data_IF_016357110721
#
_entry.id   IF_016357110721
#
_cell.length_a   1.000
_cell.length_b   1.000
_cell.length_c   1.000
_cell.angle_alpha   90.00
_cell.angle_beta   90.00
_cell.angle_gamma   90.00
#
_symmetry.space_group_name_H-M   'P 1'
#
loop_
_entity.id
_entity.type
_entity.pdbx_description
1 polymer ?
#
# COMPACT_ATOMS: atom_id res chain seq x y z
N UNK A 1 2.16 7.28 -24.45
CA UNK A 1 2.39 6.10 -23.76
C UNK A 1 3.14 6.93 -22.07
N UNK A 2 2.33 6.70 -21.26
CA UNK A 2 2.98 6.67 -20.15
C UNK A 2 3.32 5.66 -19.40
N UNK A 3 4.80 5.93 -18.92
CA UNK A 3 5.92 5.33 -18.29
C UNK A 3 4.69 5.35 -16.33
N UNK A 4 4.39 3.91 -16.51
CA UNK A 4 3.94 3.86 -14.66
C UNK A 4 5.32 3.88 -14.08
N UNK A 5 5.39 4.80 -13.44
CA UNK A 5 6.52 5.23 -12.84
C UNK A 5 6.28 4.47 -11.03
N UNK A 6 7.38 3.26 -11.28
CA UNK A 6 7.33 2.27 -10.21
C UNK A 6 8.36 3.01 -9.21
N UNK A 7 7.74 3.04 -7.96
CA UNK A 7 8.64 3.74 -6.41
C UNK A 7 8.73 2.43 -6.04
N UNK A 8 10.28 2.06 -5.20
CA UNK A 8 10.11 0.51 -4.37
C UNK A 8 9.50 1.78 -2.45
N UNK A 9 9.96 2.78 -2.89
CA UNK A 9 9.87 3.29 -1.10
C UNK A 9 9.05 4.74 -1.51
N UNK A 10 8.48 4.98 -0.64
CA UNK A 10 7.70 6.44 -0.05
C UNK A 10 8.25 6.96 0.84
N UNK A 11 8.83 7.92 1.16
CA UNK A 11 9.22 9.37 2.29
C UNK A 11 8.60 10.00 2.85
N UNK A 12 7.87 10.32 3.88
CA UNK A 12 6.65 10.83 3.91
C UNK A 12 7.51 11.47 5.50
N UNK A 13 8.03 13.01 5.41
CA UNK A 13 7.92 13.73 6.44
C UNK A 13 7.16 14.87 6.83
N UNK A 14 7.50 16.09 7.97
CA UNK A 14 7.01 16.87 7.88
C UNK A 14 8.13 17.91 7.42
N UNK A 15 7.59 18.98 6.02
CA UNK A 15 8.13 19.54 5.32
C UNK A 15 9.08 20.94 6.11
N UNK A 16 8.33 21.82 6.40
CA UNK A 16 8.14 23.20 7.04
C UNK A 16 7.72 22.94 8.20
N UNK A 17 8.19 24.03 8.54
CA UNK A 17 7.51 23.86 10.24
C UNK A 17 6.56 25.45 10.26
N UNK A 18 5.76 25.82 11.89
CA UNK A 18 4.94 26.90 11.40
C UNK A 18 4.65 27.85 11.08
N UNK A 19 6.40 28.58 10.81
CA UNK A 19 7.15 29.48 10.72
C UNK A 19 7.28 29.69 9.07
N UNK A 20 7.18 28.60 8.07
CA UNK A 20 7.67 28.27 6.99
C UNK A 20 9.08 27.87 6.50
N UNK A 21 10.04 28.09 8.40
CA UNK A 21 11.27 27.07 7.71
C UNK A 21 11.61 25.77 7.45
N UNK A 22 12.53 25.45 6.44
CA UNK A 22 13.13 23.80 6.41
C UNK A 22 13.04 22.80 8.12
N UNK A 23 12.36 21.93 8.41
CA UNK A 23 12.45 21.32 9.90
C UNK A 23 13.92 20.51 9.35
N UNK A 24 14.36 19.46 10.74
CA UNK A 24 15.09 18.77 11.18
C UNK A 24 14.56 17.43 9.90
N UNK A 25 13.32 17.02 9.94
CA UNK A 25 12.59 16.24 9.36
C UNK A 25 13.21 16.02 8.06
N UNK A 26 12.77 17.04 7.33
CA UNK A 26 13.54 17.34 5.98
C UNK A 26 14.61 17.05 5.61
N UNK A 27 15.80 17.50 6.30
CA UNK A 27 17.21 17.62 6.18
C UNK A 27 17.52 16.09 5.98
N UNK A 28 16.88 15.29 7.58
CA UNK A 28 16.98 13.83 7.63
C UNK A 28 16.58 12.94 6.73
N UNK A 29 15.74 13.36 6.30
CA UNK A 29 14.36 12.38 5.22
C UNK A 29 15.74 12.80 3.55
N UNK A 30 16.12 13.91 3.18
CA UNK A 30 16.67 14.13 2.34
C UNK A 30 18.01 13.15 2.08
N UNK A 31 18.75 13.19 3.62
CA UNK A 31 19.72 12.72 3.61
C UNK A 31 19.57 11.03 3.26
N UNK A 32 18.52 10.50 3.93
CA UNK A 32 17.73 8.85 4.03
C UNK A 32 17.29 8.71 2.42
N UNK A 33 17.34 9.58 1.87
CA UNK A 33 16.78 9.89 0.01
C UNK A 33 17.86 9.49 -0.76
N UNK A 34 18.67 10.14 -0.42
CA UNK A 34 20.18 10.23 -1.18
C UNK A 34 20.82 9.08 -0.76
N UNK A 35 21.16 8.37 0.31
CA UNK A 35 21.27 7.25 0.57
C UNK A 35 20.82 6.05 -0.26
N UNK A 36 19.14 5.77 -0.05
CA UNK A 36 18.29 4.94 -0.98
C UNK A 36 18.93 5.12 -2.30
N UNK A 37 19.12 6.08 -2.69
CA UNK A 37 18.65 6.53 -4.30
C UNK A 37 20.57 5.64 -4.84
N UNK A 38 21.73 5.92 -3.87
CA UNK A 38 23.30 5.30 -4.19
C UNK A 38 22.61 3.88 -3.42
N UNK A 39 21.76 3.49 -3.26
CA UNK A 39 21.54 2.19 -3.24
C UNK A 39 20.75 1.51 -4.57
N UNK A 40 20.44 2.16 -5.14
CA UNK A 40 19.65 2.15 -6.66
C UNK A 40 18.11 1.39 -6.21
N UNK A 41 17.62 1.89 -5.29
CA UNK A 41 16.19 1.92 -5.10
C UNK A 41 15.34 2.87 -5.58
N UNK A 42 14.36 2.78 -5.86
CA UNK A 42 13.36 3.78 -6.58
C UNK A 42 12.63 4.46 -5.19
N UNK A 43 12.61 5.41 -5.25
CA UNK A 43 11.99 6.38 -4.25
C UNK A 43 11.39 7.90 -4.35
N UNK A 44 10.46 7.74 -3.83
CA UNK A 44 9.33 9.10 -3.71
C UNK A 44 9.81 9.86 -2.55
N UNK A 45 10.07 10.80 -2.67
CA UNK A 45 10.20 12.05 -1.71
C UNK A 45 9.58 13.04 -1.15
N UNK A 46 8.23 13.02 -0.83
CA UNK A 46 7.38 13.98 -0.13
C UNK A 46 7.71 15.39 0.60
N UNK A 47 8.20 16.34 -0.91
CA UNK A 47 8.30 17.25 -0.17
C UNK A 47 7.10 18.56 0.20
N UNK A 48 6.41 18.47 1.23
CA UNK A 48 5.12 19.04 1.26
C UNK A 48 5.51 20.47 0.55
N UNK A 49 5.34 21.11 -0.28
CA UNK A 49 5.23 22.82 -0.63
C UNK A 49 3.80 22.98 -1.62
N UNK A 50 3.48 24.00 -1.04
CA UNK A 50 1.85 24.61 -1.16
C UNK A 50 1.23 25.70 -0.43
N UNK A 51 0.61 26.63 -0.88
CA UNK A 51 -0.44 26.42 -1.88
C UNK A 51 -0.54 28.32 -2.70
N UNK A 52 -0.43 28.29 -3.46
CA UNK A 52 -0.53 29.56 -4.53
C UNK A 52 -0.76 29.22 -5.92
N UNK A 53 -0.69 28.44 -6.85
CA UNK A 53 -0.59 28.41 -8.42
C UNK A 53 -0.93 26.74 -9.04
N UNK A 54 -1.23 25.75 -8.35
CA UNK A 54 -1.59 24.31 -9.19
C UNK A 54 -1.78 23.33 -7.84
N UNK A 55 -3.51 23.35 -7.56
CA UNK A 55 -2.94 22.08 -6.42
C UNK A 55 -3.14 20.78 -7.07
N UNK A 56 -4.13 20.38 -8.11
CA UNK A 56 -4.48 19.17 -8.25
C UNK A 56 -2.98 17.89 -9.23
N UNK A 57 -2.44 18.65 -9.69
CA UNK A 57 -0.79 18.15 -10.06
C UNK A 57 -0.05 17.18 -9.26
N UNK A 58 0.42 17.99 -8.73
CA UNK A 58 1.14 17.41 -7.29
C UNK A 58 0.17 16.44 -6.41
N UNK A 59 -1.24 16.68 -6.16
CA UNK A 59 -1.86 16.28 -5.65
C UNK A 59 -1.63 14.77 -6.40
N UNK A 60 -1.93 14.90 -7.09
CA UNK A 60 -2.04 13.36 -7.88
C UNK A 60 -0.93 12.64 -8.25
N UNK A 61 0.30 13.37 -8.27
CA UNK A 61 1.50 12.75 -7.96
C UNK A 61 2.07 11.69 -6.85
N UNK A 62 1.55 12.61 -5.67
CA UNK A 62 1.82 12.17 -4.20
C UNK A 62 0.85 11.01 -4.20
N UNK A 63 -0.31 10.83 -4.40
CA UNK A 63 -1.54 9.72 -4.49
C UNK A 63 -0.88 8.35 -5.43
N UNK A 64 -0.16 8.78 -7.11
CA UNK A 64 0.33 8.04 -7.62
C UNK A 64 0.96 7.50 -6.68
N UNK A 65 2.41 8.27 -6.39
CA UNK A 65 3.29 7.51 -5.48
C UNK A 65 3.11 6.48 -4.34
N UNK A 66 1.95 7.08 -3.41
CA UNK A 66 1.56 6.03 -2.32
C UNK A 66 0.72 4.73 -3.24
N UNK A 67 0.37 4.77 -4.23
CA UNK A 67 -0.44 3.75 -4.80
C UNK A 67 0.39 2.90 -5.43
N UNK A 68 1.82 3.37 -6.00
CA UNK A 68 2.56 2.30 -6.66
C UNK A 68 4.03 1.64 -5.45
N UNK A 69 4.18 2.67 -4.51
CA UNK A 69 5.27 2.34 -3.72
C UNK A 69 4.44 0.57 -3.19
N UNK A 70 6.03 0.31 -2.37
CA UNK A 70 5.75 -1.02 -1.71
C UNK A 70 6.07 -0.75 -0.28
N UNK A 71 6.98 0.03 0.11
CA UNK A 71 7.77 0.41 1.46
C UNK A 71 6.99 2.15 1.60
N UNK A 72 6.49 1.85 2.87
CA UNK A 72 6.36 3.70 3.54
C UNK A 72 7.23 3.73 4.17
N UNK A 73 7.91 5.09 4.74
CA UNK A 73 8.54 5.42 5.59
C UNK A 73 8.58 7.01 6.34
N UNK A 74 8.06 6.81 7.69
CA UNK A 74 7.23 7.87 8.07
C UNK A 74 8.67 8.42 8.97
N UNK A 75 8.97 9.53 8.44
CA UNK A 75 10.57 9.95 9.00
C UNK A 75 9.72 10.84 10.46
N UNK A 76 10.84 11.18 11.69
CA UNK A 76 10.01 12.00 12.31
C UNK A 76 11.15 12.37 13.71
N UNK A 77 11.03 13.90 14.13
CA UNK A 77 12.39 14.37 15.05
C UNK A 77 11.13 14.40 16.27
N UNK A 78 9.92 14.84 15.88
CA UNK A 78 8.85 15.40 17.26
C UNK A 78 7.52 14.61 17.01
N UNK A 79 6.38 14.41 17.91
CA UNK A 79 5.20 14.04 18.03
C UNK A 79 4.11 14.88 17.53
N UNK A 80 4.33 15.59 17.16
CA UNK A 80 3.37 16.87 16.61
C UNK A 80 3.80 16.50 15.05
N UNK A 81 4.88 16.62 14.42
CA UNK A 81 5.03 16.48 12.96
C UNK A 81 4.51 14.97 12.50
N UNK A 82 4.60 14.13 13.17
CA UNK A 82 4.53 12.94 13.36
C UNK A 82 2.49 12.84 13.39
N UNK A 83 2.08 13.56 13.99
CA UNK A 83 0.62 13.39 14.02
C UNK A 83 -0.38 14.85 12.87
N UNK A 84 1.01 15.74 12.29
CA UNK A 84 0.27 16.72 11.05
C UNK A 84 -0.25 16.25 9.98
N UNK A 85 -1.74 17.25 10.01
CA UNK A 85 -2.74 16.77 8.82
C UNK A 85 -1.91 15.98 7.72
N UNK A 86 -0.85 16.41 6.80
CA UNK A 86 -0.44 16.14 5.71
C UNK A 86 0.46 14.29 5.32
N UNK A 87 1.18 14.24 6.51
CA UNK A 87 1.85 13.31 6.97
C UNK A 87 0.68 11.95 7.40
N UNK A 88 -0.75 12.40 8.43
CA UNK A 88 -1.21 11.30 8.27
C UNK A 88 -2.30 10.86 7.67
N UNK A 89 -2.71 11.98 6.59
CA UNK A 89 -2.94 11.30 5.25
C UNK A 89 -2.47 10.36 4.70
N UNK A 90 -1.53 10.58 4.49
CA UNK A 90 -0.94 9.90 3.62
C UNK A 90 -0.49 8.41 4.00
N UNK A 91 -0.03 8.61 5.48
CA UNK A 91 0.26 7.19 6.17
C UNK A 91 -1.28 6.54 6.53
N UNK A 92 -2.32 7.34 6.18
CA UNK A 92 -3.77 6.19 6.18
C UNK A 92 -4.06 5.84 5.66
N UNK A 93 -3.69 6.25 3.92
CA UNK A 93 -3.97 6.38 2.54
C UNK A 93 -3.05 5.18 2.42
N UNK A 94 -1.63 4.79 2.53
CA UNK A 94 -0.97 3.93 2.62
C UNK A 94 -1.00 2.56 3.39
N UNK A 95 -1.71 2.99 4.74
CA UNK A 95 -2.03 1.55 5.68
C UNK A 95 -3.67 1.30 4.91
N UNK A 96 -4.56 1.68 4.57
CA UNK A 96 -5.42 1.47 3.72
C UNK A 96 -4.99 0.68 2.02
N UNK A 97 -4.11 1.18 1.78
CA UNK A 97 -3.53 0.16 0.41
C UNK A 97 -2.87 -1.18 1.00
N UNK A 98 -2.67 -1.12 2.63
CA UNK A 98 -2.06 -2.44 3.22
C UNK A 98 -2.74 -3.41 3.63
N UNK A 99 -3.82 -2.81 3.96
CA UNK A 99 -4.99 -3.86 4.21
C UNK A 99 -5.39 -4.92 3.38
N UNK A 100 -5.50 -4.29 2.09
CA UNK A 100 -5.82 -5.21 0.44
C UNK A 100 -4.31 -5.64 0.29
N UNK A 101 -3.36 -5.33 0.34
CA UNK A 101 -2.14 -5.78 0.03
C UNK A 101 -0.86 -6.11 0.94
N UNK A 102 -1.25 -7.36 1.63
CA UNK A 102 -0.46 -7.40 2.22
C UNK A 102 1.14 -7.60 2.04
N UNK A 103 1.45 -7.38 0.86
CA UNK A 103 3.20 -7.14 0.39
C UNK A 103 3.35 -5.90 0.53
N UNK A 104 2.67 -4.97 1.22
CA UNK A 104 3.09 -3.44 1.68
C UNK A 104 4.18 -3.40 2.72
N UNK A 105 4.86 -3.04 3.59
CA UNK A 105 5.49 -2.75 4.85
C UNK A 105 5.57 -1.46 4.71
N UNK A 106 5.57 -0.71 6.12
CA UNK A 106 5.47 1.02 6.57
C UNK A 106 6.40 0.23 7.77
N UNK A 107 7.74 1.61 7.79
CA UNK A 107 8.37 1.58 8.86
C UNK A 107 8.91 3.33 9.57
N UNK A 108 8.85 2.90 10.51
CA UNK A 108 9.17 4.23 11.17
C UNK A 108 10.79 4.32 10.92
N UNK A 109 11.26 6.10 11.10
CA UNK A 109 12.30 6.79 10.92
C UNK A 109 12.66 7.97 12.17
N UNK A 110 12.96 7.40 13.27
CA UNK A 110 13.01 8.47 14.29
C UNK A 110 13.73 9.04 14.48
N UNK A 111 14.09 10.16 14.63
CA UNK A 111 14.90 11.13 15.12
C UNK A 111 15.29 11.65 16.49
N UNK A 112 16.46 11.59 16.96
CA UNK A 112 16.41 11.83 18.67
C UNK A 112 15.87 13.03 18.80
N UNK A 113 14.81 14.11 19.82
CA UNK A 113 14.65 12.74 21.18
C UNK A 113 13.67 11.36 20.61
N UNK A 114 12.88 11.52 19.83
CA UNK A 114 11.45 11.03 19.54
C UNK A 114 12.09 9.60 19.58
N UNK A 115 10.83 9.13 20.42
CA UNK A 115 11.15 7.25 20.65
C UNK A 115 9.55 6.82 20.16
N UNK A 116 9.85 5.13 20.08
CA UNK A 116 8.84 4.23 19.84
C UNK A 116 7.55 4.47 20.61
N UNK A 117 7.29 5.02 22.09
CA UNK A 117 6.37 5.58 22.25
C UNK A 117 5.43 6.95 21.92
N UNK A 118 6.27 7.52 21.06
CA UNK A 118 5.67 8.84 20.84
C UNK A 118 5.24 8.74 19.52
N UNK A 119 5.24 7.50 18.56
CA UNK A 119 4.42 7.28 17.48
C UNK A 119 3.10 7.58 17.65
N UNK A 120 2.40 7.31 16.93
CA UNK A 120 1.21 7.46 16.72
C UNK A 120 0.74 6.18 16.79
N UNK A 121 -0.57 5.88 17.40
CA UNK A 121 -1.00 4.78 17.58
C UNK A 121 -1.34 3.32 16.32
N UNK A 122 -1.23 4.04 14.69
CA UNK A 122 -1.76 3.60 14.03
C UNK A 122 -0.45 2.75 13.83
N UNK A 123 0.99 3.21 13.68
CA UNK A 123 2.08 2.65 13.58
C UNK A 123 3.27 2.46 14.65
N UNK A 124 2.59 2.15 15.90
CA UNK A 124 3.52 1.76 17.02
C UNK A 124 3.59 0.50 17.09
N UNK A 125 3.68 -0.38 16.27
CA UNK A 125 4.03 -1.73 16.19
C UNK A 125 4.93 -2.15 14.76
N UNK A 126 5.67 -0.90 14.09
CA UNK A 126 5.99 -1.26 13.22
C UNK A 126 7.69 -1.04 13.56
N UNK A 127 8.39 -1.55 12.52
CA UNK A 127 10.12 -1.76 13.06
C UNK A 127 10.37 -0.30 12.39
N UNK A 128 11.05 0.30 14.09
CA UNK A 128 11.61 1.66 13.69
C UNK A 128 13.40 1.26 13.52
N UNK A 129 14.03 2.86 13.51
CA UNK A 129 14.85 2.96 13.06
C UNK A 129 15.34 4.20 13.25
N UNK A 130 16.84 4.49 13.20
CA UNK A 130 17.05 5.75 13.14
C UNK A 130 18.40 6.13 12.37
N UNK A 131 18.51 7.31 12.17
CA UNK A 131 19.96 8.09 11.31
C UNK A 131 21.29 7.52 11.44
N UNK A 132 21.47 6.15 13.00
CA UNK A 132 22.59 5.69 13.49
C UNK A 132 22.51 4.83 12.79
N UNK A 133 21.23 3.97 12.13
CA UNK A 133 21.09 2.26 11.40
C UNK A 133 20.73 2.18 10.78
N UNK A 134 20.77 3.34 9.76
CA UNK A 134 20.32 3.79 8.13
C UNK A 134 20.62 1.93 7.57
N UNK A 135 21.62 1.61 8.01
CA UNK A 135 22.09 0.36 6.40
C UNK A 135 21.48 -1.05 7.27
N UNK A 136 21.07 -0.78 8.60
CA UNK A 136 20.19 -2.18 9.02
C UNK A 136 18.12 -1.68 8.30
N UNK A 137 17.85 -0.42 8.35
CA UNK A 137 17.21 0.10 7.96
C UNK A 137 17.16 -0.54 5.90
N UNK A 138 18.12 -0.46 5.16
CA UNK A 138 18.44 -0.95 4.27
C UNK A 138 18.72 -2.39 3.73
N UNK A 139 18.92 -3.20 5.09
CA UNK A 139 18.62 -4.83 5.04
C UNK A 139 17.62 -4.98 4.71
N UNK A 140 16.40 -4.35 5.75
CA UNK A 140 15.12 -4.55 5.93
C UNK A 140 14.60 -4.47 4.71
N UNK A 141 14.60 -3.37 3.52
CA UNK A 141 13.97 -3.14 2.80
C UNK A 141 14.81 -3.79 1.51
N UNK A 142 15.62 -4.10 1.84
CA UNK A 142 16.22 -5.14 0.72
C UNK A 142 15.85 -6.09 0.57
N UNK A 143 15.46 -7.04 1.73
CA UNK A 143 14.67 -8.60 1.87
C UNK A 143 13.70 -8.39 1.53
N UNK A 144 12.62 -7.55 1.79
CA UNK A 144 11.18 -7.20 1.96
C UNK A 144 10.98 -7.23 0.51
N UNK A 145 11.66 -6.17 -0.42
CA UNK A 145 11.74 -6.41 -1.81
C UNK A 145 11.87 -7.12 -2.34
N UNK A 146 13.09 -8.20 -2.53
CA UNK A 146 13.15 -9.70 -2.90
C UNK A 146 12.64 -10.47 -2.57
N UNK A 147 11.30 -10.50 -1.38
CA UNK A 147 10.51 -11.33 -0.96
C UNK A 147 9.23 -11.13 -1.72
N UNK A 148 8.98 -9.86 -2.05
CA UNK A 148 7.71 -9.34 -3.03
C UNK A 148 8.49 -9.71 -4.35
N UNK A 149 9.35 -10.02 -5.02
CA UNK A 149 9.86 -10.35 -5.75
C UNK A 149 9.99 -11.91 -6.18
N UNK A 150 10.29 -12.62 -5.55
CA UNK A 150 10.11 -14.05 -5.03
C UNK A 150 8.75 -14.63 -4.91
N UNK A 151 7.55 -14.10 -4.14
CA UNK A 151 6.27 -14.20 -4.53
C UNK A 151 5.69 -14.31 -5.83
N UNK A 152 6.05 -13.21 -6.48
CA UNK A 152 5.32 -12.79 -8.14
C UNK A 152 6.20 -13.88 -8.92
N UNK A 153 6.98 -14.71 -8.68
CA UNK A 153 7.69 -15.57 -9.38
C UNK A 153 6.84 -16.96 -8.85
N UNK A 154 5.57 -17.35 -9.88
CA UNK A 154 5.32 -18.67 -9.82
C UNK A 154 6.32 -19.55 -10.01
N UNK A 155 6.57 -20.70 -9.48
CA UNK A 155 7.66 -21.69 -9.53
C UNK A 155 7.69 -22.02 -10.64
N UNK A 156 8.75 -22.11 -11.22
CA UNK A 156 9.44 -22.82 -12.50
C UNK A 156 10.16 -24.11 -11.87
N UNK A 157 9.62 -24.47 -10.91
CA UNK A 157 10.14 -26.01 -10.07
C UNK A 157 10.01 -26.70 -11.49
N UNK A 158 10.58 -27.11 -12.78
CA UNK A 158 11.27 -28.72 -13.34
C UNK A 158 10.56 -29.63 -13.09
N UNK A 159 9.98 -29.60 -13.73
CA UNK A 159 8.77 -30.96 -13.91
C UNK A 159 9.66 -32.27 -14.27
N UNK A 160 10.26 -32.69 -12.88
CA UNK A 160 10.98 -34.25 -13.04
C UNK A 160 9.90 -35.23 -13.59
N UNK A 161 10.11 -35.56 -14.71
CA UNK A 161 9.45 -36.72 -15.60
C UNK A 161 10.12 -37.96 -15.45
N UNK A 162 9.95 -38.12 -14.39
CA UNK A 162 9.90 -39.34 -13.50
C UNK A 162 9.51 -40.59 -12.72
N UNK A 163 8.13 -40.31 -12.38
CA UNK A 163 7.45 -41.60 -11.74
C UNK A 163 5.56 -42.00 -11.98
N UNK A 164 6.13 -42.97 -12.64
CA UNK A 164 4.67 -43.72 -12.82
C UNK A 164 4.46 -44.20 -11.68
N UNK A 165 2.72 -43.60 -10.85
CA UNK A 165 2.19 -44.11 -10.62
C UNK A 165 0.95 -44.21 -10.64
N UNK A 166 -0.19 -45.15 -11.46
CA UNK A 166 -1.26 -45.31 -11.41
C UNK A 166 -2.37 -45.20 -10.48
N UNK A 167 -3.27 -44.20 -10.90
CA UNK A 167 -4.29 -44.00 -9.97
C UNK A 167 -5.59 -44.31 -10.18
N UNK A 168 -6.09 -45.24 -9.73
CA UNK A 168 -7.56 -45.64 -10.22
C UNK A 168 -8.76 -44.99 -9.46
N UNK A 169 -9.83 -44.19 -10.44
CA UNK A 169 -11.04 -44.00 -9.59
C UNK A 169 -11.18 -43.41 -7.80
N UNK A 170 -11.21 -41.93 -8.00
CA UNK A 170 -12.07 -41.75 -6.83
C UNK A 170 -13.04 -40.48 -7.32
N UNK A 171 -13.49 -40.19 -8.21
CA UNK A 171 -15.00 -39.67 -8.76
C UNK A 171 -15.55 -39.74 -7.54
N UNK A 172 -15.74 -38.86 -6.66
CA UNK A 172 -16.99 -38.67 -5.28
C UNK A 172 -16.45 -37.75 -4.09
N UNK A 173 -16.51 -36.69 -4.13
CA UNK A 173 -15.87 -35.70 -3.30
C UNK A 173 -16.38 -34.56 -3.86
N UNK A 174 -17.06 -33.69 -4.62
CA UNK A 174 -17.04 -32.24 -5.36
C UNK A 174 -18.59 -32.14 -5.39
N UNK A 175 -19.54 -32.36 -4.53
CA UNK A 175 -20.56 -31.32 -4.03
C UNK A 175 -20.78 -30.69 -2.88
N UNK A 176 -21.67 -29.76 -3.20
CA UNK A 176 -21.52 -28.81 -1.61
C UNK A 176 -20.64 -27.66 -1.25
N UNK A 177 -20.62 -27.07 -2.38
CA UNK A 177 -19.87 -25.60 -1.95
C UNK A 177 -20.64 -24.21 -2.75
N UNK A 178 -21.86 -24.88 -3.13
CA UNK A 178 -22.72 -23.53 -3.45
C UNK A 178 -22.80 -22.37 -2.25
N UNK A 179 -21.81 -21.19 -2.51
CA UNK A 179 -22.45 -19.92 -1.82
C UNK A 179 -23.82 -19.70 -1.72
N UNK A 180 -24.26 -19.72 -0.49
CA UNK A 180 -25.46 -19.22 0.29
C UNK A 180 -26.20 -18.02 -0.64
N UNK A 181 -27.09 -17.41 -1.14
CA UNK A 181 -27.50 -15.84 -1.49
C UNK A 181 -27.67 -14.92 -0.66
N UNK A 182 -27.59 -15.53 1.47
CA UNK A 182 -27.40 -14.92 1.81
C UNK A 182 -26.29 -14.15 1.81
N UNK A 183 -25.53 -14.79 2.08
CA UNK A 183 -23.74 -13.84 1.91
C UNK A 183 -23.98 -12.34 0.90
N UNK A 184 -24.14 -12.59 -0.07
CA UNK A 184 -24.48 -10.99 -0.66
C UNK A 184 -25.66 -10.07 -0.37
N UNK A 185 -27.01 -10.49 0.25
CA UNK A 185 -27.48 -9.40 0.64
C UNK A 185 -26.92 -8.79 2.19
N UNK A 186 -25.62 -9.42 2.77
CA UNK A 186 -25.07 -9.27 3.83
C UNK A 186 -23.93 -8.02 3.90
N UNK A 187 -24.02 -7.79 2.52
CA UNK A 187 -22.60 -6.93 1.90
C UNK A 187 -23.49 -5.51 1.63
N UNK A 188 -25.03 -5.86 1.05
CA UNK A 188 -25.95 -4.70 0.84
C UNK A 188 -26.05 -3.86 2.49
N UNK A 189 -26.71 -4.44 3.43
CA UNK A 189 -26.25 -3.96 4.98
C UNK A 189 -25.20 -3.35 5.18
N UNK A 190 -24.21 -3.35 5.02
CA UNK A 190 -22.98 -2.93 5.62
C UNK A 190 -22.59 -1.48 4.50
N UNK A 191 -23.28 -1.83 3.24
CA UNK A 191 -22.77 -0.51 2.18
C UNK A 191 -24.17 0.63 2.04
N UNK A 192 -25.02 0.43 2.94
CA UNK A 192 -26.21 1.51 3.39
C UNK A 192 -25.95 2.35 4.55
N UNK A 193 -24.93 1.79 5.60
CA UNK A 193 -24.16 2.27 6.61
C UNK A 193 -23.05 3.25 6.68
N UNK A 194 -22.39 3.03 5.10
CA UNK A 194 -20.85 3.45 4.73
C UNK A 194 -21.68 5.04 4.39
N UNK A 195 -22.21 5.67 5.39
CA UNK A 195 -22.29 7.35 4.96
C UNK A 195 -20.74 8.42 4.60
N UNK A 196 -20.36 7.81 2.88
CA UNK A 196 -19.33 8.39 2.31
C UNK A 196 -19.71 10.00 1.73
N UNK A 197 -19.30 11.40 2.78
CA UNK A 197 -19.48 12.49 3.03
C UNK A 197 -19.01 13.32 1.65
N UNK A 198 -18.28 12.50 0.24
CA UNK A 198 -17.25 13.28 -0.50
C UNK A 198 -17.20 12.38 -1.75
N UNK A 199 -18.40 11.44 -2.18
CA UNK A 199 -18.49 11.20 -3.67
C UNK A 199 -20.03 12.01 -4.04
N UNK A 200 -19.79 12.07 -5.45
CA UNK A 200 -20.55 12.81 -6.11
C UNK A 200 -21.93 11.53 -6.43
N UNK A 201 -23.03 11.35 -6.64
CA UNK A 201 -23.98 10.61 -6.97
C UNK A 201 -23.75 9.60 -8.20
N UNK A 202 -23.48 10.69 -9.17
CA UNK A 202 -23.12 9.52 -10.35
C UNK A 202 -21.61 8.52 -10.20
N UNK A 203 -20.94 8.98 -9.28
CA UNK A 203 -19.85 8.10 -8.93
C UNK A 203 -20.50 6.54 -8.28
N UNK A 204 -21.09 6.74 -7.92
CA UNK A 204 -21.65 5.65 -6.73
C UNK A 204 -22.51 4.76 -7.86
N UNK A 205 -22.98 5.58 -8.77
CA UNK A 205 -24.22 4.68 -9.43
C UNK A 205 -23.87 4.02 -10.90
N UNK A 206 -21.92 4.60 -11.12
CA UNK A 206 -21.16 3.81 -11.97
C UNK A 206 -20.90 2.72 -11.31
N UNK A 207 -20.16 2.76 -10.44
CA UNK A 207 -19.69 1.62 -9.65
C UNK A 207 -20.68 0.50 -9.48
N UNK A 208 -21.93 1.10 -9.03
CA UNK A 208 -23.00 -0.03 -9.25
C UNK A 208 -23.25 -0.53 -10.71
N UNK A 209 -23.16 -0.26 -11.25
CA UNK A 209 -23.28 -0.43 -12.89
C UNK A 209 -22.64 -1.61 -13.26
N UNK A 210 -20.55 -0.91 -12.81
CA UNK A 210 -19.79 -2.28 -13.14
C UNK A 210 -19.84 -2.66 -12.32
N UNK A 211 -19.79 -2.88 -10.90
CA UNK A 211 -20.11 -4.27 -10.01
C UNK A 211 -21.26 -5.28 -10.96
N UNK A 212 -22.34 -4.66 -11.32
CA UNK A 212 -23.92 -5.73 -11.43
C UNK A 212 -23.09 -6.18 -13.08
N UNK A 213 -21.97 -5.47 -14.18
CA UNK A 213 -21.78 -5.97 -15.21
C UNK A 213 -20.69 -6.78 -15.06
N UNK A 214 -19.69 -6.85 -13.91
CA UNK A 214 -19.01 -8.18 -13.63
C UNK A 214 -19.46 -9.11 -12.76
N UNK A 215 -20.54 -9.00 -12.27
CA UNK A 215 -21.39 -10.15 -11.67
C UNK A 215 -22.13 -10.91 -12.66
N UNK A 216 -23.09 -10.74 -13.96
CA UNK A 216 -23.55 -11.00 -14.81
C UNK A 216 -22.48 -11.24 -15.83
N UNK A 217 -21.43 -11.16 -16.26
CA UNK A 217 -20.18 -11.48 -17.27
C UNK A 217 -19.37 -12.51 -16.18
N UNK A 218 -19.91 -12.86 -14.98
CA UNK A 218 -19.00 -14.58 -14.03
C UNK A 218 -20.24 -15.10 -14.21
N UNK A 219 -21.29 -15.18 -14.10
CA UNK A 219 -22.42 -15.97 -13.94
C UNK A 219 -22.55 -16.24 -15.61
N UNK A 220 -22.56 -15.63 -16.32
CA UNK A 220 -22.74 -16.18 -18.14
C UNK A 220 -21.37 -17.03 -18.07
N UNK A 221 -19.92 -16.83 -17.84
CA UNK A 221 -19.07 -17.40 -17.71
C UNK A 221 -18.84 -19.05 -17.34
N UNK A 222 -19.64 -18.81 -15.88
CA UNK A 222 -20.14 -19.95 -15.02
C UNK A 222 -21.16 -20.95 -16.12
N UNK A 223 -21.93 -20.43 -16.81
CA UNK A 223 -23.17 -21.07 -17.36
C UNK A 223 -22.65 -21.56 -18.65
N UNK A 224 -21.86 -21.27 -19.45
CA UNK A 224 -21.21 -21.99 -20.13
C UNK A 224 -20.19 -22.52 -20.03
N UNK A 225 -19.83 -23.18 -19.12
CA UNK A 225 -18.73 -23.88 -18.45
C UNK A 225 -19.49 -25.01 -17.94
N UNK A 226 -20.87 -25.11 -17.33
CA UNK A 226 -21.28 -26.03 -16.94
C UNK A 226 -22.73 -26.82 -17.70
N UNK A 227 -22.30 -26.43 -19.41
CA UNK A 227 -23.31 -27.17 -20.06
C UNK A 227 -22.63 -27.92 -21.57
#
# INVERSE_FOLDING_TARGET
MQVESYYDVFISFKDSDDKGNDTEDKKVAYELYTYLIKKKLTVFFSAETFIQHGTDQWRNEIEHAIQVSKIFIAVGSQKTYMQSKWLQLERTSFLALRSIDNTRAIYSYLITPMTIKDLPDDIKEVSSFSPNNRDKLYQYISQHLRAIKLKKQPILLKRNSDRSIPIQNSIDTISSRIIPFSLILFSLSIFSKLQYPYLELDSVIYAYIVISLIILKVYILIKEKFK
#
